data_IF_829076077426
#
_entry.id   IF_829076077426
#
_cell.length_a   1.000
_cell.length_b   1.000
_cell.length_c   1.000
_cell.angle_alpha   90.00
_cell.angle_beta   90.00
_cell.angle_gamma   90.00
#
_symmetry.space_group_name_H-M   'P 1'
#
loop_
_entity.id
_entity.type
_entity.pdbx_description
1 polymer ?
#
# COMPACT_ATOMS: atom_id res chain seq x y z
N UNK A 1 -1.59 -27.94 27.81
CA UNK A 1 -3.17 -27.44 27.64
C UNK A 1 -3.25 -27.95 25.85
N UNK A 2 -4.20 -28.64 25.54
CA UNK A 2 -3.88 -30.08 24.47
C UNK A 2 -4.37 -29.09 23.49
N UNK A 3 -3.67 -28.38 22.71
CA UNK A 3 -3.73 -27.79 21.56
C UNK A 3 -4.08 -29.01 20.44
N UNK A 4 -5.17 -28.44 19.91
CA UNK A 4 -5.85 -29.06 18.80
C UNK A 4 -5.58 -28.02 17.24
N UNK A 5 -5.16 -28.61 16.65
CA UNK A 5 -5.01 -28.09 15.31
C UNK A 5 -6.24 -27.25 14.92
N UNK A 6 -6.61 -26.06 14.54
CA UNK A 6 -7.63 -24.73 14.52
C UNK A 6 -8.66 -25.31 13.20
N UNK A 7 -9.83 -25.46 13.61
CA UNK A 7 -10.15 -25.81 12.60
C UNK A 7 -10.63 -24.39 11.42
N UNK A 8 -10.43 -24.59 10.80
CA UNK A 8 -10.73 -23.57 9.21
C UNK A 8 -11.81 -23.81 7.92
N UNK A 9 -12.53 -25.12 8.46
CA UNK A 9 -13.75 -25.44 7.42
C UNK A 9 -14.79 -24.41 7.28
N UNK A 10 -14.65 -23.79 8.53
CA UNK A 10 -15.79 -22.27 7.74
C UNK A 10 -15.36 -21.17 6.97
N UNK A 11 -13.82 -20.91 7.40
CA UNK A 11 -12.67 -20.28 6.25
C UNK A 11 -12.85 -20.92 4.81
N UNK A 12 -12.74 -22.25 4.67
CA UNK A 12 -12.75 -22.78 3.46
C UNK A 12 -13.48 -22.68 2.42
N UNK A 13 -14.69 -23.08 2.91
CA UNK A 13 -16.30 -23.01 3.02
C UNK A 13 -16.55 -21.58 2.01
N UNK A 14 -16.50 -20.09 2.95
CA UNK A 14 -16.46 -18.83 2.83
C UNK A 14 -16.00 -18.73 0.96
N UNK A 15 -14.52 -19.24 0.99
CA UNK A 15 -13.57 -19.27 0.32
C UNK A 15 -14.14 -19.46 -0.70
N UNK A 16 -14.39 -20.92 -0.68
CA UNK A 16 -15.02 -21.54 -2.03
C UNK A 16 -16.25 -20.64 -2.69
N UNK A 17 -17.11 -20.13 -1.88
CA UNK A 17 -18.35 -19.77 -1.95
C UNK A 17 -18.00 -18.23 -2.93
N UNK A 18 -17.33 -17.71 -2.86
CA UNK A 18 -16.79 -16.30 -3.68
C UNK A 18 -16.55 -17.00 -5.08
N UNK A 19 -16.23 -17.81 -5.20
CA UNK A 19 -15.67 -18.54 -6.73
C UNK A 19 -17.40 -18.90 -7.35
N UNK A 20 -18.00 -19.47 -6.32
CA UNK A 20 -19.12 -19.91 -6.71
C UNK A 20 -20.38 -19.31 -7.06
N UNK A 21 -20.36 -18.43 -6.26
CA UNK A 21 -21.66 -17.58 -6.07
C UNK A 21 -21.63 -16.04 -6.32
N UNK A 22 -19.68 -15.69 -5.90
CA UNK A 22 -19.78 -13.90 -5.82
C UNK A 22 -19.13 -13.78 -7.49
N UNK A 23 -18.52 -14.59 -8.01
CA UNK A 23 -17.80 -14.52 -9.24
C UNK A 23 -16.66 -14.11 -9.38
N UNK A 24 -15.80 -14.43 -8.26
CA UNK A 24 -14.03 -14.36 -8.04
C UNK A 24 -13.59 -15.00 -9.35
N UNK A 25 -12.68 -14.40 -9.96
CA UNK A 25 -11.84 -14.85 -11.10
C UNK A 25 -10.19 -15.56 -9.99
N UNK A 26 -9.63 -14.99 -9.41
CA UNK A 26 -8.59 -15.73 -8.68
C UNK A 26 -8.21 -15.27 -7.44
N UNK A 27 -7.94 -15.52 -6.05
CA UNK A 27 -7.77 -14.74 -4.92
C UNK A 27 -6.93 -15.80 -4.23
N UNK A 28 -6.26 -15.48 -3.28
CA UNK A 28 -5.64 -15.95 -2.22
C UNK A 28 -5.55 -15.68 -0.78
N UNK A 29 -5.68 -15.89 0.14
CA UNK A 29 -5.62 -16.12 1.52
C UNK A 29 -4.72 -16.77 2.59
N UNK A 30 -3.59 -15.76 3.40
CA UNK A 30 -2.93 -16.37 4.42
C UNK A 30 -2.95 -15.64 5.50
N UNK A 31 -3.30 -16.62 6.59
CA UNK A 31 -3.19 -16.30 7.91
C UNK A 31 -2.21 -16.67 8.87
N UNK A 32 -1.72 -15.96 9.79
CA UNK A 32 -0.38 -15.91 10.27
C UNK A 32 -0.74 -15.74 12.05
N UNK A 33 -0.35 -16.93 12.85
CA UNK A 33 -0.72 -16.79 14.21
C UNK A 33 0.95 -16.82 15.02
N UNK A 34 1.20 -16.32 15.86
CA UNK A 34 2.41 -16.31 16.36
C UNK A 34 3.42 -16.69 15.60
N UNK A 35 3.63 -16.08 14.52
CA UNK A 35 4.68 -16.10 13.40
C UNK A 35 4.64 -17.13 12.43
N UNK A 36 3.76 -17.68 12.55
CA UNK A 36 3.44 -19.29 12.11
C UNK A 36 2.44 -19.23 11.06
N UNK A 37 2.13 -19.76 9.98
CA UNK A 37 1.18 -19.52 8.80
C UNK A 37 0.24 -21.10 9.44
N UNK A 38 -0.99 -20.42 9.46
CA UNK A 38 -1.75 -21.23 10.30
C UNK A 38 -2.63 -21.95 8.70
N UNK A 39 -3.09 -21.08 7.97
CA UNK A 39 -4.03 -21.60 6.59
C UNK A 39 -3.42 -20.53 5.62
N UNK A 40 -2.87 -21.20 4.46
CA UNK A 40 -2.84 -20.51 2.91
C UNK A 40 -4.14 -21.26 1.90
N UNK A 41 -4.29 -20.58 1.79
CA UNK A 41 -5.66 -21.08 0.72
C UNK A 41 -5.38 -20.17 -0.92
N UNK A 42 -5.14 -20.56 -1.71
CA UNK A 42 -5.40 -20.24 -3.52
C UNK A 42 -6.39 -20.89 -4.59
N UNK A 43 -7.09 -19.92 -5.26
CA UNK A 43 -8.02 -20.49 -6.28
C UNK A 43 -8.41 -20.02 -7.36
N UNK A 44 -9.22 -20.63 -8.15
CA UNK A 44 -9.84 -19.34 -9.28
C UNK A 44 -8.23 -19.58 -10.13
N UNK A 45 -8.48 -18.55 -11.35
CA UNK A 45 -7.27 -18.41 -12.09
C UNK A 45 -6.21 -17.35 -12.71
N UNK A 46 -5.40 -16.96 -13.30
CA UNK A 46 -5.12 -15.89 -13.54
C UNK A 46 -5.54 -14.31 -14.34
N UNK A 47 -6.87 -15.66 -15.15
CA UNK A 47 -7.67 -15.05 -16.06
C UNK A 47 -8.76 -15.28 -15.68
N UNK A 48 -10.22 -14.57 -16.66
CA UNK A 48 -11.51 -14.83 -16.63
C UNK A 48 -11.85 -16.11 -17.68
N UNK A 49 -10.59 -16.47 -19.01
CA UNK A 49 -11.38 -16.97 -19.74
C UNK A 49 -9.88 -17.97 -19.74
N UNK A 50 -8.37 -17.75 -19.14
CA UNK A 50 -7.41 -19.11 -18.95
C UNK A 50 -8.00 -20.04 -18.12
N UNK A 51 -6.94 -20.61 -18.07
CA UNK A 51 -6.38 -21.87 -17.06
C UNK A 51 -5.29 -22.06 -16.08
N UNK A 52 -4.73 -21.07 -16.50
CA UNK A 52 -3.74 -21.05 -15.50
C UNK A 52 -3.96 -20.91 -14.11
N UNK A 53 -3.90 -21.49 -13.04
CA UNK A 53 -4.21 -21.92 -12.15
C UNK A 53 -3.51 -20.46 -11.11
N UNK A 54 -4.62 -19.99 -10.19
CA UNK A 54 -4.46 -18.79 -9.08
C UNK A 54 -3.41 -19.60 -7.75
N UNK A 55 -2.32 -19.33 -7.53
CA UNK A 55 -1.54 -19.96 -6.38
C UNK A 55 -0.81 -18.85 -5.61
N UNK A 56 -0.53 -19.77 -4.71
CA UNK A 56 0.35 -18.69 -3.16
C UNK A 56 1.42 -17.72 -4.24
N UNK A 57 2.13 -17.99 -4.90
CA UNK A 57 2.76 -17.75 -5.86
C UNK A 57 2.53 -16.18 -6.64
N UNK A 58 1.02 -16.55 -6.71
CA UNK A 58 0.68 -15.05 -7.81
C UNK A 58 0.74 -13.90 -7.26
N UNK A 59 1.06 -13.35 -8.01
CA UNK A 59 1.41 -11.10 -7.96
C UNK A 59 -0.47 -11.17 -8.14
N UNK A 60 -0.47 -9.82 -7.45
CA UNK A 60 -1.76 -8.83 -7.98
C UNK A 60 -1.18 -7.54 -7.49
N UNK A 61 -1.53 -6.57 -8.01
CA UNK A 61 -1.63 -4.82 -7.22
C UNK A 61 -2.38 -4.61 -6.27
N UNK A 62 -1.91 -4.63 -5.24
CA UNK A 62 -2.83 -4.83 -3.67
C UNK A 62 -3.26 -2.96 -3.66
N UNK A 63 -2.61 -2.45 -4.60
CA UNK A 63 -3.87 -1.17 -4.17
C UNK A 63 -3.04 -0.30 -3.03
N UNK A 64 -3.71 0.25 -1.78
CA UNK A 64 -3.71 1.05 -1.37
C UNK A 64 -3.51 0.55 0.38
N UNK A 65 -3.42 -0.97 -0.16
CA UNK A 65 -2.68 -1.89 0.82
C UNK A 65 -0.65 -1.65 0.74
N UNK A 66 -0.54 -1.10 -0.06
CA UNK A 66 0.90 -0.76 -0.45
C UNK A 66 1.57 0.72 1.07
N UNK A 67 0.66 1.37 1.55
CA UNK A 67 0.49 2.50 2.77
C UNK A 67 0.91 1.79 3.81
N UNK A 68 0.68 0.72 4.06
CA UNK A 68 0.87 0.39 4.98
C UNK A 68 2.79 -0.22 5.29
N UNK A 69 2.95 -1.22 4.51
CA UNK A 69 4.74 -1.39 3.64
C UNK A 69 5.38 0.24 3.78
N UNK A 70 4.92 1.48 3.02
CA UNK A 70 5.22 2.30 2.78
C UNK A 70 5.17 3.02 4.43
N UNK A 71 4.73 3.12 5.33
CA UNK A 71 5.06 3.55 6.52
C UNK A 71 5.69 3.31 6.95
N UNK A 72 5.93 1.51 7.00
CA UNK A 72 6.77 1.08 8.28
C UNK A 72 8.07 1.12 7.78
N UNK A 73 8.50 1.63 6.17
CA UNK A 73 9.68 1.72 5.58
C UNK A 73 10.20 3.31 6.29
N UNK A 74 8.99 4.45 6.31
CA UNK A 74 9.62 6.02 6.61
C UNK A 74 9.59 6.05 8.42
N UNK A 75 8.62 4.79 9.19
CA UNK A 75 8.83 4.74 10.69
C UNK A 75 10.47 4.08 10.85
N UNK A 76 11.07 3.42 9.78
CA UNK A 76 12.17 2.82 10.30
C UNK A 76 13.08 3.75 9.94
N UNK A 77 13.18 4.04 9.10
CA UNK A 77 14.43 5.36 8.26
C UNK A 77 14.29 6.56 9.56
N UNK A 78 13.27 6.65 10.17
CA UNK A 78 13.09 7.71 11.21
C UNK A 78 13.72 7.30 12.32
N UNK A 79 13.57 6.00 12.42
CA UNK A 79 13.88 5.72 14.23
C UNK A 79 15.59 5.53 14.24
N UNK A 80 16.14 5.04 12.77
CA UNK A 80 17.61 5.22 12.52
C UNK A 80 18.18 6.72 12.49
N UNK A 81 17.42 7.72 12.30
CA UNK A 81 17.56 9.17 12.29
C UNK A 81 17.61 9.25 13.83
N UNK A 82 17.05 9.04 14.76
CA UNK A 82 16.52 8.94 15.93
C UNK A 82 15.53 9.81 16.40
N UNK A 83 14.64 9.98 15.27
CA UNK A 83 13.10 10.99 14.62
C UNK A 83 12.31 9.90 15.39
N UNK A 84 11.35 10.82 16.07
CA UNK A 84 9.68 9.89 16.43
C UNK A 84 9.06 10.51 15.30
N UNK A 85 7.30 9.91 15.15
CA UNK A 85 6.25 10.17 14.53
C UNK A 85 6.25 11.67 14.96
N UNK A 86 6.16 11.97 16.31
CA UNK A 86 5.94 13.55 16.72
C UNK A 86 6.96 14.44 15.82
N UNK A 87 7.93 14.75 15.54
CA UNK A 87 8.94 14.94 15.14
C UNK A 87 8.19 15.71 13.63
N UNK A 88 8.58 17.50 14.17
CA UNK A 88 8.31 18.28 12.48
C UNK A 88 9.16 17.74 11.65
N UNK A 89 8.19 17.43 10.67
CA UNK A 89 8.76 17.29 8.91
C UNK A 89 9.54 17.98 8.50
N UNK A 90 9.44 19.27 8.89
CA UNK A 90 10.14 20.50 8.24
C UNK A 90 12.01 20.58 8.20
N UNK A 91 12.52 19.90 9.44
CA UNK A 91 14.26 19.70 9.56
C UNK A 91 14.67 18.77 8.83
N UNK A 92 13.41 18.45 7.86
CA UNK A 92 13.62 16.92 7.26
C UNK A 92 13.64 17.17 5.81
N UNK A 93 12.49 18.25 5.52
CA UNK A 93 11.93 18.60 4.24
C UNK A 93 11.92 20.19 4.09
N UNK A 94 12.86 20.69 4.37
CA UNK A 94 12.27 22.88 4.46
C UNK A 94 12.08 22.93 3.28
N UNK A 95 11.65 22.88 2.60
CA UNK A 95 10.85 23.44 1.46
C UNK A 95 8.92 22.87 1.68
N UNK A 96 8.57 21.75 2.38
CA UNK A 96 7.59 22.14 3.04
C UNK A 96 7.51 22.27 4.20
N UNK A 97 6.63 23.83 4.23
CA UNK A 97 6.97 24.54 4.92
C UNK A 97 5.78 24.66 5.97
N UNK A 98 4.97 23.70 6.11
CA UNK A 98 3.55 23.26 6.61
C UNK A 98 3.86 23.14 8.21
N UNK A 99 3.38 23.27 8.93
CA UNK A 99 3.77 23.12 10.36
C UNK A 99 3.14 21.33 10.60
N UNK A 100 3.12 20.15 10.43
CA UNK A 100 3.37 19.07 10.08
C UNK A 100 4.37 18.11 10.80
N UNK A 101 3.91 16.75 11.47
CA UNK A 101 4.77 16.23 12.00
C UNK A 101 4.38 14.93 11.12
N UNK A 102 5.70 13.64 10.90
CA UNK A 102 5.33 12.35 10.73
C UNK A 102 4.12 12.05 10.87
N UNK A 103 3.46 11.90 12.43
CA UNK A 103 2.31 11.03 12.54
C UNK A 103 1.41 11.47 11.59
N UNK A 104 1.14 13.45 11.72
CA UNK A 104 0.04 13.26 10.86
C UNK A 104 0.38 13.72 9.45
N UNK A 105 1.56 13.29 9.33
CA UNK A 105 1.71 12.71 7.61
C UNK A 105 1.19 12.14 7.00
N UNK A 106 1.68 10.37 7.82
CA UNK A 106 1.62 9.33 7.85
C UNK A 106 -0.25 9.03 8.39
N UNK A 107 -0.60 9.75 9.07
CA UNK A 107 -2.30 9.31 9.27
C UNK A 107 -3.08 10.53 8.74
N UNK A 108 -2.93 10.96 8.00
CA UNK A 108 -3.72 11.58 6.63
C UNK A 108 -4.47 13.33 7.12
N UNK A 109 -3.40 13.53 7.99
CA UNK A 109 -3.92 15.24 8.42
C UNK A 109 -3.45 16.83 7.88
N UNK A 110 -2.55 16.20 7.12
CA UNK A 110 -1.27 17.45 6.29
C UNK A 110 -2.22 18.22 5.79
N UNK A 111 -3.73 18.08 4.82
CA UNK A 111 -4.55 18.93 4.17
C UNK A 111 -4.10 18.59 2.63
N UNK A 112 -3.14 17.71 2.01
CA UNK A 112 -2.53 17.43 0.80
C UNK A 112 -2.91 16.47 0.08
N UNK A 113 -4.40 15.81 0.16
CA UNK A 113 -5.22 14.82 0.02
C UNK A 113 -5.32 14.75 -1.50
N UNK A 114 -4.82 16.21 -2.07
CA UNK A 114 -5.50 16.05 -3.74
C UNK A 114 -4.44 17.22 -4.86
N UNK A 115 -3.10 17.25 -5.31
CA UNK A 115 -2.86 18.24 -6.06
C UNK A 115 -3.39 18.87 -6.88
N UNK A 116 -3.91 20.65 -6.54
CA UNK A 116 -4.04 21.96 -6.84
C UNK A 116 -3.41 22.05 -8.37
N UNK A 117 -2.31 21.41 -8.63
CA UNK A 117 -1.73 21.83 -10.08
C UNK A 117 -1.80 20.11 -10.73
N UNK A 118 -1.19 20.36 -11.67
CA UNK A 118 -1.02 18.88 -12.55
C UNK A 118 0.71 18.42 -13.19
N UNK A 119 1.48 18.49 -12.07
CA UNK A 119 2.51 17.97 -12.35
C UNK A 119 2.36 16.37 -12.73
N UNK A 120 3.46 16.09 -13.20
CA UNK A 120 4.00 14.70 -14.13
C UNK A 120 4.17 14.04 -13.08
N UNK A 121 2.79 12.95 -12.47
CA UNK A 121 3.10 12.04 -11.57
C UNK A 121 4.26 10.91 -11.91
N UNK A 122 4.74 10.62 -13.01
CA UNK A 122 5.63 9.76 -13.46
C UNK A 122 7.42 11.10 -13.07
N UNK A 123 7.21 11.96 -12.49
CA UNK A 123 8.24 12.79 -12.03
C UNK A 123 8.42 13.09 -10.64
N UNK A 124 9.09 12.26 -9.89
CA UNK A 124 8.56 12.65 -8.32
C UNK A 124 9.06 13.75 -8.01
N UNK A 125 10.15 14.61 -8.21
CA UNK A 125 10.64 16.30 -8.06
C UNK A 125 9.32 16.83 -8.21
N UNK A 126 9.08 17.04 -9.63
CA UNK A 126 7.85 17.42 -9.94
C UNK A 126 6.31 17.66 -8.58
N UNK A 127 6.36 16.01 -8.46
CA UNK A 127 5.15 15.90 -7.30
C UNK A 127 5.47 17.04 -5.80
N UNK A 128 6.82 16.56 -5.41
CA UNK A 128 7.57 17.04 -4.20
C UNK A 128 7.27 18.46 -4.23
N UNK A 129 7.57 18.63 -5.19
CA UNK A 129 7.44 20.74 -5.52
C UNK A 129 6.17 21.06 -5.69
N UNK A 130 5.25 20.56 -6.03
CA UNK A 130 3.72 21.09 -6.11
C UNK A 130 3.34 20.42 -4.71
N UNK A 131 3.42 19.35 -4.31
CA UNK A 131 3.24 19.48 -2.47
C UNK A 131 3.55 20.72 -2.09
N UNK A 132 4.71 20.72 -1.55
CA UNK A 132 5.89 21.75 -0.61
C UNK A 132 4.81 23.21 -1.10
N UNK A 133 4.45 23.66 -2.32
CA UNK A 133 3.76 24.98 -2.60
C UNK A 133 2.72 25.01 -2.26
N UNK A 134 1.81 23.32 -2.31
CA UNK A 134 0.59 24.02 -1.85
C UNK A 134 -0.34 24.18 -1.06
N UNK A 135 -1.01 25.36 -0.64
CA UNK A 135 -1.97 25.28 0.44
C UNK A 135 -2.58 24.41 1.12
N UNK A 136 -2.49 24.07 2.37
CA UNK A 136 -3.78 22.60 2.25
C UNK A 136 -5.00 23.15 2.80
N UNK A 137 -5.45 21.74 2.62
CA UNK A 137 -7.16 22.20 2.66
C UNK A 137 -7.73 22.82 4.21
N UNK A 138 -6.96 21.96 4.76
CA UNK A 138 -7.31 22.39 6.11
C UNK A 138 -6.22 22.75 7.32
N UNK A 139 -6.01 23.45 8.17
CA UNK A 139 -4.97 23.33 9.40
C UNK A 139 -4.58 21.79 9.67
N UNK A 140 -3.41 21.53 9.03
CA UNK A 140 -2.57 20.65 9.77
C UNK A 140 -2.89 20.10 11.26
N UNK A 141 -3.30 18.65 10.91
CA UNK A 141 -3.70 18.18 12.42
C UNK A 141 -5.26 18.55 13.41
N UNK A 142 -5.38 19.38 12.37
CA UNK A 142 -7.13 19.97 12.88
C UNK A 142 -8.49 18.91 12.25
N UNK A 143 -7.64 17.91 11.10
CA UNK A 143 -8.40 17.59 10.33
C UNK A 143 -8.10 16.11 9.57
N UNK A 144 -8.45 15.15 9.16
CA UNK A 144 -8.35 14.23 8.41
C UNK A 144 -9.20 14.09 6.88
N UNK A 145 -8.39 13.33 5.79
CA UNK A 145 -8.90 13.39 4.64
C UNK A 145 -7.87 12.44 3.99
N UNK A 146 -8.53 11.52 3.09
CA UNK A 146 -7.82 9.97 2.85
C UNK A 146 -6.69 10.48 1.52
N UNK A 147 -5.41 10.65 1.67
CA UNK A 147 -4.43 10.72 0.36
C UNK A 147 -4.39 9.97 -0.20
N UNK A 148 -5.24 9.70 -1.62
CA UNK A 148 -5.19 8.33 -2.32
C UNK A 148 -3.94 8.09 -2.83
N UNK A 149 -3.43 9.29 -3.58
CA UNK A 149 -2.33 9.10 -4.15
C UNK A 149 -0.76 10.06 -3.63
N UNK A 150 -1.09 11.24 -3.08
CA UNK A 150 -0.03 11.96 -2.36
C UNK A 150 0.66 11.26 -1.32
N UNK A 151 -0.24 10.41 -0.83
CA UNK A 151 0.58 9.88 0.41
C UNK A 151 2.00 9.14 0.09
N UNK A 152 2.15 8.77 -0.90
CA UNK A 152 3.29 7.60 -1.58
C UNK A 152 4.63 8.56 -1.99
N UNK A 153 4.17 9.67 -2.31
CA UNK A 153 5.08 10.62 -2.58
C UNK A 153 5.38 11.34 -1.62
N UNK A 154 4.67 12.07 -0.67
CA UNK A 154 5.31 12.17 0.82
C UNK A 154 6.00 11.44 1.71
N UNK A 155 5.38 10.44 1.66
CA UNK A 155 6.41 9.53 2.23
C UNK A 155 7.62 9.33 2.00
N UNK A 156 7.72 9.05 0.46
CA UNK A 156 8.81 8.55 -0.63
C UNK A 156 9.50 9.80 -0.30
N UNK A 157 9.37 11.30 -0.45
CA UNK A 157 10.60 12.34 -0.21
C UNK A 157 10.90 12.32 0.84
N UNK A 158 10.02 12.27 1.64
CA UNK A 158 10.57 12.08 3.66
C UNK A 158 12.02 10.96 3.43
N UNK A 159 11.76 9.62 3.04
CA UNK A 159 12.59 9.19 3.07
C UNK A 159 14.03 8.76 2.06
N UNK A 160 13.92 10.08 0.85
CA UNK A 160 15.03 10.36 0.09
C UNK A 160 15.66 11.63 0.59
N UNK A 161 15.16 11.77 1.46
CA UNK A 161 15.63 12.89 2.52
C UNK A 161 16.73 12.30 3.58
N UNK A 162 15.97 11.66 4.28
CA UNK A 162 17.02 10.97 5.34
C UNK A 162 17.79 10.12 5.11
N UNK A 163 17.71 9.41 3.42
CA UNK A 163 18.89 8.10 3.30
C UNK A 163 19.64 8.69 2.26
N UNK A 164 19.66 10.35 2.03
CA UNK A 164 20.71 10.68 1.35
C UNK A 164 20.26 10.28 0.00
N UNK A 165 18.96 10.10 -0.46
CA UNK A 165 18.29 9.78 -1.76
C UNK A 165 17.73 8.53 -2.28
N UNK A 166 17.79 7.75 -1.53
CA UNK A 166 17.50 6.48 -1.91
C UNK A 166 15.48 6.25 -2.28
N UNK A 167 15.29 5.41 -2.76
CA UNK A 167 13.83 5.60 -3.18
C UNK A 167 12.84 5.02 -1.66
N UNK A 168 12.06 4.84 -1.60
CA UNK A 168 11.13 4.37 -0.45
C UNK A 168 11.54 3.08 -1.39
N UNK A 169 10.75 2.67 -2.11
CA UNK A 169 10.77 1.46 -2.65
C UNK A 169 12.17 0.60 -2.31
N UNK A 170 13.38 1.45 -3.26
CA UNK A 170 14.15 0.63 -2.59
C UNK A 170 15.10 0.52 -0.87
N UNK A 171 14.63 1.32 -0.47
CA UNK A 171 14.69 0.96 0.62
C UNK A 171 14.13 0.10 1.46
N UNK A 172 12.46 -0.11 0.98
CA UNK A 172 12.19 -1.15 1.47
C UNK A 172 12.79 -2.50 0.74
N UNK A 173 13.09 -2.82 -0.26
CA UNK A 173 13.58 -4.03 -1.01
C UNK A 173 14.53 -4.26 0.09
N UNK A 174 15.74 -3.52 0.05
CA UNK A 174 17.30 -3.34 1.20
C UNK A 174 17.30 -4.00 2.17
N UNK A 175 16.35 -2.96 3.11
CA UNK A 175 15.75 -3.30 4.57
C UNK A 175 14.94 -4.23 5.07
N UNK A 176 13.82 -4.47 4.49
CA UNK A 176 12.88 -5.20 4.80
C UNK A 176 12.33 -6.46 4.16
N UNK A 177 12.30 -6.34 2.78
CA UNK A 177 11.45 -7.36 2.22
C UNK A 177 12.67 -8.33 1.55
N UNK A 178 13.87 -7.83 1.23
CA UNK A 178 15.04 -8.24 1.20
C UNK A 178 15.39 -9.71 2.25
N UNK A 179 15.78 -9.21 3.34
CA UNK A 179 16.07 -9.63 4.80
C UNK A 179 15.05 -10.97 4.71
N UNK A 180 13.40 -10.16 4.98
CA UNK A 180 12.37 -11.13 4.93
C UNK A 180 11.87 -12.08 4.12
N UNK A 181 12.46 -11.99 3.02
CA UNK A 181 12.52 -12.84 1.96
C UNK A 181 10.57 -12.58 1.56
N UNK A 182 10.21 -11.36 1.53
CA UNK A 182 8.94 -10.75 1.34
C UNK A 182 8.49 -11.03 -0.55
N UNK A 183 7.86 -11.48 -1.14
CA UNK A 183 7.32 -11.44 -2.23
C UNK A 183 6.77 -10.14 -2.82
N UNK A 184 7.02 -9.12 -2.13
CA UNK A 184 6.19 -7.89 -2.07
C UNK A 184 6.93 -6.43 -2.99
N UNK A 185 6.39 -6.07 -4.15
CA UNK A 185 6.79 -5.17 -4.72
C UNK A 185 6.01 -3.46 -5.02
N UNK A 186 6.96 -2.91 -4.52
CA UNK A 186 6.53 -0.85 -5.10
C UNK A 186 6.65 -0.62 -6.15
N UNK A 187 7.41 -0.85 -6.39
CA UNK A 187 8.31 -0.50 -7.94
C UNK A 187 8.25 -1.47 -8.88
N UNK A 188 7.59 -2.39 -8.66
CA UNK A 188 6.95 -3.41 -9.62
C UNK A 188 8.00 -4.33 -9.34
N UNK A 189 7.86 -5.65 -9.86
CA UNK A 189 8.21 -7.15 -9.61
C UNK A 189 9.52 -7.47 -10.78
N UNK A 190 10.48 -7.47 -11.26
CA UNK A 190 11.78 -7.89 -12.38
C UNK A 190 10.45 -8.71 -12.95
N UNK A 191 11.20 -8.93 -14.34
CA UNK A 191 10.98 -8.89 -15.39
C UNK A 191 10.12 -10.71 -15.71
N UNK A 192 11.21 -11.22 -14.78
CA UNK A 192 10.75 -12.71 -14.72
C UNK A 192 9.86 -13.22 -14.09
N UNK A 193 9.29 -12.32 -12.79
CA UNK A 193 8.09 -12.63 -12.11
C UNK A 193 6.79 -12.17 -12.91
N UNK A 194 6.98 -11.53 -14.24
CA UNK A 194 5.73 -10.94 -15.08
C UNK A 194 4.74 -12.16 -15.04
N UNK A 195 5.19 -13.50 -15.59
CA UNK A 195 4.19 -14.40 -15.68
C UNK A 195 3.40 -14.83 -14.69
N UNK A 196 3.72 -14.74 -13.05
CA UNK A 196 2.85 -15.02 -12.22
C UNK A 196 2.15 -13.76 -11.57
N UNK A 197 1.92 -12.24 -12.54
CA UNK A 197 1.09 -11.32 -12.48
C UNK A 197 -0.46 -11.74 -13.18
N UNK A 198 -0.98 -11.55 -12.03
CA UNK A 198 -2.56 -11.79 -12.42
C UNK A 198 -3.06 -10.80 -12.92
N UNK A 199 -3.99 -10.90 -13.93
CA UNK A 199 -4.72 -9.94 -14.55
C UNK A 199 -5.49 -9.43 -14.13
N UNK A 200 -5.74 -7.70 -13.77
CA UNK A 200 -6.71 -6.88 -12.94
C UNK A 200 -7.93 -6.58 -13.85
N UNK A 201 -9.21 -7.00 -13.44
CA UNK A 201 -10.62 -6.84 -14.07
C UNK A 201 -10.59 -5.49 -13.65
N UNK A 202 -11.69 -4.47 -14.00
CA UNK A 202 -12.91 -3.75 -13.43
C UNK A 202 -14.01 -4.35 -12.28
N UNK A 203 -14.11 -4.13 -11.07
CA UNK A 203 -15.28 -4.00 -10.26
C UNK A 203 -16.12 -4.27 -11.11
N UNK A 204 -17.12 -5.26 -10.51
CA UNK A 204 -18.45 -4.89 -11.01
C UNK A 204 -19.31 -3.81 -10.64
N UNK A 205 -19.15 -2.79 -11.53
CA UNK A 205 -20.00 -1.96 -11.17
C UNK A 205 -21.59 -2.08 -11.63
N UNK A 206 -22.45 -1.83 -10.04
CA UNK A 206 -23.31 -1.91 -9.91
C UNK A 206 -24.03 -0.80 -10.88
N UNK A 207 -25.17 -0.82 -11.58
CA UNK A 207 -25.64 -0.17 -12.61
C UNK A 207 -26.18 0.98 -11.35
N UNK A 208 -26.43 2.39 -11.84
CA UNK A 208 -27.09 3.19 -10.91
C UNK A 208 -28.43 3.02 -10.75
N UNK A 209 -28.60 3.03 -9.35
CA UNK A 209 -30.00 3.23 -8.67
C UNK A 209 -30.84 4.15 -9.20
N UNK A 210 -31.54 3.82 -10.24
CA UNK A 210 -32.74 4.76 -10.46
C UNK A 210 -33.14 6.11 -9.45
N UNK A 211 -32.80 7.06 -10.17
CA UNK A 211 -33.52 8.29 -9.61
C UNK A 211 -35.00 8.46 -9.36
N UNK A 212 -35.70 8.30 -7.95
CA UNK A 212 -37.31 8.03 -7.54
C UNK A 212 -37.54 9.26 -8.85
N UNK A 213 -38.18 9.36 -9.66
CA UNK A 213 -39.38 9.94 -10.40
C UNK A 213 -40.11 10.74 -9.56
#
# INVERSE_FOLDING_TARGET
MSGGSPDFTGVQAVFAENFARRGEIGAGISVWRHGREILSLAGGTLTKEGTEPWTAGTLAPVWSATKGPSALTLLLVLHEAGLTPDASVRPVWPELTLPVTFGELLSHQAGLCALDTKPSVFDHPSVALALAAQTPAWQPGSAHGYHPRTFGFLADECVRRLTGGQTLAAVWRERIAGPLSLDFWMDGPPEEAFPRVARLYPGKQKPPVPEEA
#
